data_IF_221589423690
#
_entry.id   IF_221589423690
#
_cell.length_a   1.000
_cell.length_b   1.000
_cell.length_c   1.000
_cell.angle_alpha   90.00
_cell.angle_beta   90.00
_cell.angle_gamma   90.00
#
_symmetry.space_group_name_H-M   'P 1'
#
loop_
_entity.id
_entity.type
_entity.pdbx_description
1 polymer ?
#
# COMPACT_ATOMS: atom_id res chain seq x y z
N UNK A 1 6.35 14.40 -27.03
CA UNK A 1 6.92 14.24 -26.10
C UNK A 1 6.37 15.30 -25.03
N UNK A 2 5.31 15.14 -23.95
CA UNK A 2 5.21 16.65 -23.43
C UNK A 2 6.35 16.84 -22.85
N UNK A 3 7.05 18.37 -22.66
CA UNK A 3 8.33 18.61 -21.74
C UNK A 3 8.26 19.54 -20.82
N UNK A 4 6.84 19.96 -20.48
CA UNK A 4 6.36 20.66 -19.55
C UNK A 4 4.55 20.97 -19.75
N UNK A 5 3.80 20.90 -18.37
CA UNK A 5 2.95 21.05 -18.01
C UNK A 5 2.58 22.31 -17.28
N UNK A 6 1.61 23.32 -17.42
CA UNK A 6 1.76 24.04 -16.72
C UNK A 6 0.31 24.41 -15.91
N UNK A 7 0.27 24.76 -15.16
CA UNK A 7 -1.17 24.54 -14.20
C UNK A 7 -1.61 25.89 -13.50
N UNK A 8 -1.92 26.39 -13.74
CA UNK A 8 -2.52 27.50 -13.65
C UNK A 8 -3.72 28.05 -12.32
N UNK A 9 -3.25 27.68 -11.12
CA UNK A 9 -4.07 28.17 -9.94
C UNK A 9 -5.38 28.62 -10.01
N UNK A 10 -6.48 28.60 -9.98
CA UNK A 10 -7.80 29.58 -9.19
C UNK A 10 -7.43 30.58 -8.18
N UNK A 11 -8.33 31.72 -7.68
CA UNK A 11 -8.28 32.39 -7.24
C UNK A 11 -8.35 32.02 -5.96
N UNK A 12 -9.55 31.07 -6.15
CA UNK A 12 -10.36 30.31 -4.87
C UNK A 12 -9.67 28.68 -4.97
N UNK A 13 -9.47 28.40 -3.64
CA UNK A 13 -9.30 26.67 -2.96
C UNK A 13 -10.41 26.21 -3.19
N UNK A 14 -10.86 25.31 -4.30
CA UNK A 14 -11.53 24.03 -4.32
C UNK A 14 -11.13 22.73 -3.82
N UNK A 15 -11.53 21.89 -3.12
CA UNK A 15 -11.21 20.37 -2.82
C UNK A 15 -12.93 19.54 -3.32
N UNK A 16 -12.03 18.63 -3.45
CA UNK A 16 -13.10 17.24 -4.43
C UNK A 16 -12.89 16.58 -3.14
N UNK A 17 -14.74 16.35 -2.45
CA UNK A 17 -15.18 15.66 -1.46
C UNK A 17 -15.21 14.30 -1.99
N UNK A 18 -14.35 12.92 -1.66
CA UNK A 18 -14.59 12.18 -2.02
C UNK A 18 -15.78 10.98 -0.80
N UNK A 19 -16.20 11.58 -0.18
CA UNK A 19 -16.95 11.03 1.22
C UNK A 19 -16.24 9.82 1.66
N UNK A 20 -16.54 9.43 2.95
CA UNK A 20 -16.17 8.62 4.11
C UNK A 20 -16.92 7.31 3.49
N UNK A 21 -16.49 6.28 4.01
CA UNK A 21 -17.06 5.09 3.81
C UNK A 21 -16.19 3.94 4.25
N UNK A 22 -16.45 3.04 4.90
CA UNK A 22 -15.68 1.79 5.20
C UNK A 22 -15.61 1.11 3.81
N UNK A 23 -14.21 0.66 3.40
CA UNK A 23 -13.94 0.12 2.24
C UNK A 23 -13.95 -1.85 2.78
N UNK A 24 -14.38 -2.05 3.68
CA UNK A 24 -14.59 -3.20 4.27
C UNK A 24 -15.88 -3.87 3.25
N UNK A 25 -17.00 -3.01 3.32
CA UNK A 25 -18.50 -3.07 3.05
C UNK A 25 -18.44 -3.03 1.77
N UNK A 26 -17.49 -2.60 1.14
CA UNK A 26 -17.95 -1.85 -0.19
C UNK A 26 -16.88 -3.27 -2.10
N UNK A 27 -17.71 -3.55 -2.74
CA UNK A 27 -17.10 -4.08 -3.62
C UNK A 27 -15.83 -3.67 -4.18
N UNK A 28 -15.07 -4.26 -4.95
CA UNK A 28 -13.74 -3.75 -5.29
C UNK A 28 -13.73 -2.43 -6.61
N UNK A 29 -14.87 -2.34 -7.64
CA UNK A 29 -15.36 -1.42 -8.50
C UNK A 29 -15.16 -0.13 -7.77
N UNK A 30 -16.19 -0.16 -6.62
CA UNK A 30 -16.11 1.13 -5.67
C UNK A 30 -14.59 1.68 -5.39
N UNK A 31 -14.04 0.70 -4.78
CA UNK A 31 -13.08 0.73 -4.17
C UNK A 31 -12.07 1.52 -5.14
N UNK A 32 -11.59 0.72 -6.36
CA UNK A 32 -10.76 0.98 -7.39
C UNK A 32 -11.07 2.84 -8.10
N UNK A 33 -12.96 2.79 -8.26
CA UNK A 33 -12.81 3.89 -8.86
C UNK A 33 -12.53 5.27 -7.88
N UNK A 34 -12.62 4.81 -6.23
CA UNK A 34 -12.27 6.15 -5.36
C UNK A 34 -10.87 6.51 -5.70
N UNK A 35 -10.23 5.06 -5.66
CA UNK A 35 -8.48 5.21 -5.72
C UNK A 35 -8.03 6.45 -6.82
N UNK A 36 -8.80 5.73 -8.12
CA UNK A 36 -8.70 6.59 -9.34
C UNK A 36 -8.88 8.01 -9.60
N UNK A 37 -10.00 8.16 -9.08
CA UNK A 37 -10.67 9.50 -9.20
C UNK A 37 -9.77 10.14 -8.02
N UNK A 38 -9.39 10.08 -7.12
CA UNK A 38 -8.81 10.68 -5.89
C UNK A 38 -7.17 11.36 -6.17
N UNK A 39 -6.99 10.61 -7.21
CA UNK A 39 -5.04 10.55 -7.88
C UNK A 39 -4.55 9.34 -6.57
N UNK A 40 -4.78 8.67 -6.33
CA UNK A 40 -4.10 7.46 -4.82
C UNK A 40 -3.64 6.29 -5.41
N UNK A 41 -4.21 6.26 -6.40
CA UNK A 41 -3.81 4.67 -7.55
C UNK A 41 -2.64 4.60 -7.88
N UNK A 42 -1.78 5.66 -8.39
CA UNK A 42 -0.75 5.70 -8.74
C UNK A 42 0.72 5.14 -7.78
N UNK A 43 0.43 5.26 -6.26
CA UNK A 43 1.10 4.63 -5.09
C UNK A 43 0.90 3.02 -5.29
N UNK A 44 0.32 2.26 -5.69
CA UNK A 44 0.11 0.98 -6.00
C UNK A 44 0.70 0.77 -7.35
N UNK A 45 2.07 -0.17 -6.63
CA UNK A 45 2.77 -1.01 -8.12
C UNK A 45 2.96 -2.10 -7.82
N UNK A 46 3.19 -2.44 -9.44
CA UNK A 46 2.91 -3.85 -9.41
C UNK A 46 4.34 -4.70 -10.27
N UNK A 47 4.44 -5.66 -9.30
CA UNK A 47 5.59 -6.30 -9.55
C UNK A 47 5.68 -7.39 -10.52
N UNK A 48 6.89 -7.70 -11.85
CA UNK A 48 8.08 -7.53 -11.27
C UNK A 48 8.93 -6.36 -11.76
N UNK A 49 8.04 -5.49 -12.33
CA UNK A 49 8.57 -4.58 -13.70
C UNK A 49 8.59 -3.00 -12.82
N UNK A 50 8.01 -3.28 -11.59
CA UNK A 50 7.83 -1.53 -11.21
C UNK A 50 6.59 -0.98 -11.42
N UNK A 51 6.06 -1.30 -12.08
CA UNK A 51 5.25 -0.06 -13.18
C UNK A 51 4.14 0.31 -12.15
N UNK A 52 3.03 1.39 -12.62
CA UNK A 52 1.90 1.21 -11.88
C UNK A 52 0.73 0.07 -11.53
N UNK A 53 0.19 0.06 -10.65
CA UNK A 53 -0.80 -1.30 -10.74
C UNK A 53 -1.79 -1.07 -11.89
N UNK A 54 -2.09 -2.08 -12.62
CA UNK A 54 -2.99 -1.83 -13.80
C UNK A 54 -4.80 -2.11 -12.93
N UNK A 55 -5.57 -1.41 -13.10
CA UNK A 55 -6.96 -1.74 -11.96
C UNK A 55 -7.66 -2.67 -13.04
N UNK A 56 -7.52 -3.05 -14.32
CA UNK A 56 -8.65 -3.85 -14.54
C UNK A 56 -7.55 -5.32 -13.89
N UNK A 57 -6.99 -5.21 -13.84
CA UNK A 57 -6.14 -7.42 -13.53
C UNK A 57 -6.38 -6.69 -11.73
N UNK A 58 -6.33 -8.34 -10.91
CA UNK A 58 -6.14 -9.16 -10.39
C UNK A 58 -4.80 -9.23 -9.74
N UNK A 59 -4.59 -8.98 -8.50
CA UNK A 59 -2.89 -9.59 -7.95
C UNK A 59 -2.96 -10.73 -7.63
N UNK A 60 -2.16 -11.71 -7.65
CA UNK A 60 -1.87 -12.84 -6.36
C UNK A 60 -2.05 -12.63 -5.24
N UNK A 61 -1.26 -11.36 -4.69
CA UNK A 61 -1.18 -11.07 -3.44
C UNK A 61 -0.47 -9.29 -3.41
N UNK A 62 -0.75 -8.80 -2.14
CA UNK A 62 -0.31 -7.86 -1.92
C UNK A 62 0.53 -7.61 -0.96
N UNK A 63 1.59 -7.03 -1.11
CA UNK A 63 2.86 -6.92 -0.50
C UNK A 63 3.22 -5.70 0.56
N UNK A 64 3.29 -5.53 1.66
CA UNK A 64 3.16 -3.83 2.50
C UNK A 64 4.56 -4.36 3.50
N UNK A 65 5.48 -3.46 2.74
CA UNK A 65 6.54 -4.09 3.69
C UNK A 65 6.59 -2.83 4.97
N UNK A 66 6.93 -3.02 5.92
CA UNK A 66 6.84 -2.41 7.64
C UNK A 66 8.29 -2.73 8.19
N UNK A 67 9.08 -2.63 7.77
CA UNK A 67 10.41 -1.62 7.48
C UNK A 67 11.33 -1.24 6.66
N UNK A 68 12.77 -0.80 6.46
CA UNK A 68 13.30 -0.62 5.64
C UNK A 68 14.77 -1.19 6.40
N UNK A 69 15.63 -1.26 5.21
CA UNK A 69 17.21 -1.69 5.90
C UNK A 69 17.98 -0.39 4.78
N UNK A 70 17.65 0.37 4.22
CA UNK A 70 18.18 1.41 3.32
C UNK A 70 19.16 2.18 4.25
N UNK A 71 20.14 2.40 4.00
CA UNK A 71 20.70 3.79 4.98
C UNK A 71 20.01 4.83 4.86
N UNK A 72 19.77 5.60 6.10
CA UNK A 72 19.19 7.02 6.03
C UNK A 72 17.54 6.38 5.91
N UNK A 73 16.91 5.23 5.79
CA UNK A 73 15.59 4.86 5.66
C UNK A 73 14.88 5.63 7.14
N UNK A 74 13.60 6.46 6.66
CA UNK A 74 13.05 6.33 8.14
C UNK A 74 12.32 5.37 9.16
N UNK A 75 12.26 5.53 10.33
CA UNK A 75 11.58 4.74 11.19
C UNK A 75 9.80 4.47 10.88
N UNK A 76 9.53 3.12 10.34
CA UNK A 76 8.47 2.82 10.36
C UNK A 76 7.90 3.14 10.91
N UNK A 77 8.05 1.96 12.50
CA UNK A 77 6.99 1.94 13.74
C UNK A 77 6.62 3.44 14.16
N UNK A 78 7.95 4.46 14.10
CA UNK A 78 7.41 5.86 14.08
C UNK A 78 6.79 6.64 13.29
N UNK A 79 6.27 6.40 12.01
CA UNK A 79 5.42 6.96 10.78
C UNK A 79 4.16 6.18 10.96
N UNK A 80 3.77 4.71 11.70
CA UNK A 80 2.44 4.51 11.91
C UNK A 80 2.01 5.05 12.83
N UNK A 81 2.94 5.32 14.51
CA UNK A 81 2.71 5.53 15.34
C UNK A 81 1.14 6.47 15.36
N UNK A 82 0.04 6.46 16.59
CA UNK A 82 -1.27 6.76 16.64
C UNK A 82 -1.75 6.66 15.01
N UNK A 83 -1.46 6.02 14.17
CA UNK A 83 -2.43 6.05 12.81
C UNK A 83 -3.25 4.61 12.79
N UNK A 84 -3.34 4.18 13.67
CA UNK A 84 -3.74 2.76 13.98
C UNK A 84 -5.22 2.49 12.66
N UNK A 85 -6.07 3.57 13.17
CA UNK A 85 -7.28 3.09 12.47
C UNK A 85 -7.13 3.52 11.02
N UNK A 86 -6.32 4.34 10.30
CA UNK A 86 -5.78 4.99 9.39
C UNK A 86 -5.28 3.64 8.22
N UNK A 87 -3.82 3.40 9.15
CA UNK A 87 -3.48 1.88 9.02
C UNK A 87 -4.56 0.92 8.43
N UNK A 88 -5.28 -0.11 9.34
CA UNK A 88 -6.53 -1.06 9.02
C UNK A 88 -7.28 -0.43 8.00
N UNK A 89 -7.97 0.79 7.84
CA UNK A 89 -8.57 0.92 7.30
C UNK A 89 -8.05 0.83 5.75
N UNK A 90 -6.60 1.75 5.05
CA UNK A 90 -6.24 1.46 4.19
C UNK A 90 -5.94 -0.69 3.68
N UNK A 91 -5.13 -1.23 5.04
CA UNK A 91 -5.64 -2.28 4.62
C UNK A 91 -6.21 -3.57 4.14
N UNK A 92 -7.88 -2.58 4.49
CA UNK A 92 -9.17 -3.06 4.44
C UNK A 92 -9.80 -2.99 3.04
N UNK A 93 -9.43 -1.86 2.74
CA UNK A 93 -9.03 -1.07 0.91
C UNK A 93 -8.38 -2.16 -0.01
N UNK A 94 -7.23 -2.42 0.63
CA UNK A 94 -5.94 -3.03 -0.24
C UNK A 94 -6.66 -4.64 -0.44
N UNK A 95 -7.60 -5.44 0.73
CA UNK A 95 -8.10 -6.26 1.09
C UNK A 95 -8.89 -6.31 -0.03
N UNK A 96 -9.76 -5.48 -0.87
CA UNK A 96 -10.72 -5.87 -1.61
C UNK A 96 -9.86 -5.44 -3.07
N UNK A 97 -8.86 -5.70 -3.07
CA UNK A 97 -7.83 -5.10 -4.68
C UNK A 97 -7.46 -6.97 -5.08
N UNK A 98 -7.68 -8.08 -4.48
CA UNK A 98 -6.88 -9.26 -4.34
C UNK A 98 -8.07 -9.83 -3.96
N UNK A 99 -8.26 -11.41 -4.87
CA UNK A 99 -8.65 -12.30 -4.23
C UNK A 99 -7.89 -12.97 -3.01
N UNK A 100 -6.34 -12.63 -3.51
CA UNK A 100 -5.57 -13.75 -2.46
C UNK A 100 -4.99 -12.92 -1.26
N UNK A 101 -3.71 -12.83 -0.50
CA UNK A 101 -3.39 -12.19 0.41
C UNK A 101 -2.82 -11.25 0.44
N UNK A 102 -3.06 -10.04 1.35
CA UNK A 102 -2.58 -8.94 1.97
C UNK A 102 -1.43 -9.49 2.83
N UNK A 103 -0.48 -9.36 2.54
CA UNK A 103 0.96 -9.57 3.39
C UNK A 103 1.28 -8.28 3.64
N UNK A 104 1.84 -8.16 5.10
CA UNK A 104 2.19 -7.30 6.33
C UNK A 104 4.01 -8.07 6.54
N UNK A 105 4.49 -7.30 6.30
CA UNK A 105 5.75 -8.10 6.30
C UNK A 105 6.78 -6.92 7.36
N UNK A 106 7.12 -7.55 8.54
CA UNK A 106 7.51 -6.84 9.92
C UNK A 106 8.99 -7.21 10.15
N UNK A 107 9.57 -6.75 10.60
CA UNK A 107 11.33 -7.14 11.18
C UNK A 107 10.55 -7.72 12.76
N UNK A 108 11.67 -8.54 13.42
CA UNK A 108 11.52 -9.14 14.85
C UNK A 108 12.03 -8.21 15.71
N UNK A 109 12.16 -6.89 15.34
CA UNK A 109 12.38 -6.00 16.55
C UNK A 109 11.18 -4.91 16.62
N UNK A 110 9.85 -4.71 15.40
CA UNK A 110 9.24 -4.38 15.03
C UNK A 110 8.11 -3.67 15.95
N UNK A 111 8.09 -2.84 17.34
CA UNK A 111 7.45 -2.40 18.53
C UNK A 111 5.67 -2.11 18.13
N UNK A 112 5.86 -1.39 16.83
CA UNK A 112 4.77 -0.56 16.67
C UNK A 112 2.71 -1.83 16.65
N UNK A 113 2.12 -1.37 17.70
CA UNK A 113 1.18 -2.20 17.74
C UNK A 113 0.18 -2.28 16.33
N UNK A 114 -0.03 -0.91 15.87
CA UNK A 114 -0.81 -0.69 14.42
C UNK A 114 0.21 -2.17 13.02
N UNK A 115 1.06 -2.45 13.63
CA UNK A 115 1.60 -3.52 12.63
C UNK A 115 0.88 -5.11 13.34
N UNK A 116 1.43 -5.17 14.83
CA UNK A 116 1.15 -6.23 15.33
C UNK A 116 -0.08 -6.65 15.59
N UNK A 117 -1.06 -5.80 15.63
CA UNK A 117 -2.50 -5.69 15.94
C UNK A 117 -3.55 -5.61 14.70
N UNK A 118 -2.99 -5.53 13.74
CA UNK A 118 -3.40 -5.99 11.93
C UNK A 118 -3.70 -6.75 11.54
N UNK A 119 -5.39 -7.10 11.57
CA UNK A 119 -6.10 -7.77 10.90
C UNK A 119 -6.66 -7.92 9.62
N UNK A 120 -6.99 -8.87 9.34
CA UNK A 120 -7.44 -9.33 7.57
C UNK A 120 -6.10 -9.25 6.69
N UNK A 121 -5.20 -9.27 7.55
CA UNK A 121 -3.39 -9.60 6.68
C UNK A 121 -2.77 -10.82 7.44
N UNK A 122 -2.22 -11.40 6.39
CA UNK A 122 -1.27 -12.15 6.76
C UNK A 122 -0.01 -11.92 6.96
N UNK A 123 0.72 -11.70 8.59
CA UNK A 123 1.65 -10.92 9.12
C UNK A 123 2.87 -12.01 8.83
N UNK A 124 4.42 -11.63 7.95
CA UNK A 124 5.39 -12.44 7.85
C UNK A 124 6.43 -11.75 8.63
N UNK A 125 7.15 -12.36 9.51
CA UNK A 125 8.87 -11.74 9.85
C UNK A 125 9.63 -12.31 9.03
N UNK A 126 11.03 -11.06 8.53
CA UNK A 126 11.91 -11.11 7.75
C UNK A 126 13.01 -10.58 8.41
N UNK A 127 14.11 -10.99 8.65
CA UNK A 127 15.39 -10.43 9.42
C UNK A 127 16.58 -10.42 8.66
N UNK A 128 17.56 -9.54 8.83
CA UNK A 128 18.94 -9.59 8.13
C UNK A 128 19.15 -8.17 7.73
N UNK A 129 20.32 -8.35 6.98
CA UNK A 129 21.24 -7.17 6.82
C UNK A 129 20.18 -6.58 5.84
N UNK A 130 20.58 -5.21 4.81
CA UNK A 130 20.19 -4.63 3.72
C UNK A 130 20.95 -5.89 2.01
N UNK A 131 19.54 -6.19 1.92
CA UNK A 131 18.50 -5.72 1.23
C UNK A 131 17.24 -6.29 1.52
N UNK A 132 17.24 -7.20 3.07
CA UNK A 132 15.95 -7.45 3.67
C UNK A 132 14.98 -7.02 3.63
N UNK A 133 14.99 -5.45 4.05
CA UNK A 133 13.95 -4.40 3.93
C UNK A 133 13.40 -4.30 2.53
N UNK A 134 14.14 -4.77 1.44
CA UNK A 134 13.64 -4.25 -0.15
C UNK A 134 12.60 -5.45 -0.44
N UNK A 135 11.48 -4.67 -0.71
CA UNK A 135 9.86 -5.57 -1.04
C UNK A 135 10.41 -6.47 -2.20
N UNK A 136 10.86 -6.65 -3.13
CA UNK A 136 11.58 -7.81 -3.80
C UNK A 136 12.26 -8.72 -3.14
N UNK A 137 12.76 -8.64 -2.21
CA UNK A 137 13.54 -9.58 -1.75
C UNK A 137 12.77 -10.17 -0.97
N UNK A 138 11.59 -9.51 -0.16
CA UNK A 138 10.91 -10.02 0.39
C UNK A 138 9.44 -11.06 0.12
N UNK A 139 9.03 -10.20 -1.35
CA UNK A 139 8.31 -11.39 -2.13
C UNK A 139 8.79 -12.95 -2.80
N UNK A 140 10.44 -12.44 -3.22
CA UNK A 140 10.98 -13.48 -3.69
C UNK A 140 11.42 -14.56 -2.85
N UNK A 141 11.35 -14.51 -1.17
CA UNK A 141 11.45 -15.42 -0.47
C UNK A 141 10.33 -16.00 0.14
N UNK A 142 9.15 -14.82 -0.08
CA UNK A 142 7.84 -15.71 0.97
C UNK A 142 6.98 -16.15 -0.21
N UNK A 143 6.63 -15.55 -1.48
CA UNK A 143 5.75 -15.49 -2.29
C UNK A 143 6.11 -15.32 -3.60
N UNK A 144 7.16 -16.29 -4.21
CA UNK A 144 8.05 -15.80 -5.58
C UNK A 144 6.78 -15.92 -6.68
N UNK A 145 6.58 -15.10 -7.71
CA UNK A 145 6.42 -14.82 -8.70
C UNK A 145 6.69 -15.84 -10.21
N UNK A 146 5.91 -16.10 -10.16
CA UNK A 146 6.07 -17.29 -11.04
C UNK A 146 5.63 -16.44 -12.61
N UNK A 147 5.90 -17.14 -13.97
CA UNK A 147 5.42 -16.18 -15.24
C UNK A 147 3.77 -16.03 -15.42
N UNK A 148 3.76 -15.13 -15.69
CA UNK A 148 2.62 -14.73 -15.71
C UNK A 148 2.04 -13.87 -14.63
N UNK A 149 2.00 -14.42 -13.18
CA UNK A 149 1.66 -13.90 -11.74
C UNK A 149 2.08 -12.12 -12.05
N UNK A 150 1.28 -11.52 -10.87
CA UNK A 150 1.75 -10.20 -10.68
C UNK A 150 1.35 -9.98 -9.09
N UNK A 151 2.44 -9.42 -8.59
CA UNK A 151 1.86 -9.45 -7.04
C UNK A 151 2.42 -7.71 -6.35
N UNK A 152 1.35 -7.24 -6.37
CA UNK A 152 0.96 -5.68 -6.15
C UNK A 152 1.71 -5.31 -4.58
N UNK A 153 2.52 -4.04 -5.00
CA UNK A 153 3.07 -3.85 -3.62
C UNK A 153 2.64 -1.94 -2.92
N UNK A 154 2.22 -1.75 -2.05
CA UNK A 154 2.04 -0.42 -1.27
C UNK A 154 2.89 -0.92 -0.51
N UNK A 155 4.05 0.80 0.16
CA UNK A 155 4.37 1.10 1.30
C UNK A 155 3.44 1.65 2.32
N UNK A 156 3.83 1.88 3.66
CA UNK A 156 3.20 2.03 4.85
C UNK A 156 2.51 3.17 4.95
N UNK A 157 3.46 4.35 4.36
CA UNK A 157 3.10 5.77 3.79
C UNK A 157 2.06 5.32 2.92
N UNK A 158 1.83 4.89 2.18
CA UNK A 158 0.54 4.95 0.86
C UNK A 158 -0.45 4.24 1.77
N UNK A 159 -0.86 3.08 2.25
CA UNK A 159 -1.35 2.67 3.11
C UNK A 159 -1.98 3.76 4.13
N UNK A 160 -1.12 4.15 4.60
CA UNK A 160 -1.55 5.65 5.50
C UNK A 160 -3.18 6.39 4.48
N UNK A 161 -2.02 7.21 3.98
CA UNK A 161 -2.79 7.93 2.28
C UNK A 161 -4.16 7.24 2.33
N UNK A 162 -4.37 5.92 1.85
CA UNK A 162 -5.59 5.10 1.37
C UNK A 162 -6.25 5.29 2.33
N UNK A 163 -5.76 4.72 3.51
CA UNK A 163 -7.36 4.95 4.48
C UNK A 163 -7.51 6.30 4.88
N UNK A 164 -6.53 7.01 5.07
CA UNK A 164 -7.36 8.66 4.93
C UNK A 164 -8.09 9.11 4.11
N UNK A 165 -7.88 8.39 2.68
CA UNK A 165 -9.30 9.10 2.07
C UNK A 165 -10.03 8.15 2.01
N UNK A 166 -10.55 7.29 2.67
CA UNK A 166 -11.81 6.75 3.00
C UNK A 166 -12.54 6.78 4.55
N UNK A 167 -11.85 7.61 5.13
CA UNK A 167 -11.96 8.00 6.81
C UNK A 167 -12.99 9.53 6.68
#
# INVERSE_FOLDING_TARGET
KVLEVRVVADASIAYEDFGAGDPSTMNRETVVQKLLKSGVWPVIRQRPFDLVADPAKEPKSIFVSCFDTNPLAPDLDYIVHNHANEFQTGLNALSKLTKGKVNIVVNSKTAAREFLDAKNVVRQTVDGPHPAGNVGVQIHHLDPISKGEQVWVAGVQDVLIIGRLFL
#
